data_IF_479138065662
#
_entry.id   IF_479138065662
#
_cell.length_a   1.000
_cell.length_b   1.000
_cell.length_c   1.000
_cell.angle_alpha   90.00
_cell.angle_beta   90.00
_cell.angle_gamma   90.00
#
_symmetry.space_group_name_H-M   'P 1'
#
loop_
_entity.id
_entity.type
_entity.pdbx_description
1 polymer ?
#
# COMPACT_ATOMS: atom_id res chain seq x y z
N UNK A 1 20.80 -13.78 -7.33
CA UNK A 1 20.37 -14.31 -6.35
C UNK A 1 21.18 -13.59 -5.18
N UNK A 2 19.94 -12.43 -4.70
CA UNK A 2 19.56 -11.27 -4.03
C UNK A 2 20.46 -11.43 -2.42
N UNK A 3 21.06 -10.71 -1.66
CA UNK A 3 21.98 -10.95 -0.40
C UNK A 3 20.87 -10.73 0.52
N UNK A 4 19.41 -10.27 0.53
CA UNK A 4 18.85 -9.83 0.91
C UNK A 4 17.37 -10.96 1.36
N UNK A 5 17.78 -12.04 0.39
CA UNK A 5 16.75 -12.68 0.73
C UNK A 5 17.34 -14.01 1.66
N UNK A 6 18.64 -14.13 1.15
CA UNK A 6 19.32 -15.06 2.52
C UNK A 6 19.62 -14.98 4.06
N UNK A 7 19.33 -13.34 4.50
CA UNK A 7 19.85 -12.95 5.92
C UNK A 7 18.01 -13.40 6.65
N UNK A 8 16.86 -12.81 5.49
CA UNK A 8 15.86 -13.36 6.23
C UNK A 8 15.24 -14.62 6.84
N UNK A 9 16.43 -15.83 6.06
CA UNK A 9 15.81 -17.24 6.26
C UNK A 9 16.92 -17.50 7.39
N UNK A 10 18.01 -17.16 7.59
CA UNK A 10 18.78 -17.27 8.73
C UNK A 10 18.07 -16.79 9.75
N UNK A 11 17.59 -16.16 10.12
CA UNK A 11 16.99 -15.25 11.25
C UNK A 11 15.51 -16.41 11.97
N UNK A 12 15.32 -17.42 11.00
CA UNK A 12 14.28 -18.40 11.36
C UNK A 12 14.81 -19.91 12.16
N UNK A 13 15.92 -19.99 11.35
CA UNK A 13 16.69 -21.19 11.73
C UNK A 13 17.53 -20.95 13.30
N UNK A 14 17.44 -19.47 13.59
CA UNK A 14 19.04 -19.90 15.00
C UNK A 14 17.86 -20.39 16.57
N UNK A 15 18.98 -21.58 17.13
CA UNK A 15 18.34 -21.54 17.96
C UNK A 15 18.19 -20.63 19.01
N UNK A 16 17.01 -20.17 20.18
CA UNK A 16 16.41 -19.12 21.15
C UNK A 16 17.78 -18.59 22.05
N UNK A 17 18.36 -19.16 21.89
CA UNK A 17 19.49 -19.05 23.07
C UNK A 17 21.11 -18.18 22.30
N UNK A 18 20.59 -17.82 20.83
CA UNK A 18 21.84 -17.36 19.63
C UNK A 18 20.82 -16.03 19.36
N UNK A 19 19.56 -16.23 19.20
CA UNK A 19 18.05 -15.02 19.37
C UNK A 19 18.67 -14.29 20.54
N UNK A 20 18.14 -15.07 21.68
CA UNK A 20 18.38 -14.04 22.73
C UNK A 20 19.77 -13.09 23.04
N UNK A 21 20.94 -13.70 23.02
CA UNK A 21 21.70 -13.08 22.89
C UNK A 21 22.30 -11.94 21.57
N UNK A 22 22.00 -12.22 20.67
CA UNK A 22 21.69 -11.25 19.65
C UNK A 22 20.95 -10.15 20.30
N UNK A 23 19.69 -10.40 20.39
CA UNK A 23 18.88 -8.77 21.36
C UNK A 23 19.58 -8.55 22.17
N UNK A 24 20.20 -9.11 23.30
CA UNK A 24 20.99 -8.44 24.13
C UNK A 24 22.37 -7.55 23.66
N UNK A 25 22.93 -8.09 22.29
CA UNK A 25 24.20 -7.04 21.79
C UNK A 25 23.57 -5.61 21.10
N UNK A 26 22.05 -6.05 20.67
CA UNK A 26 21.71 -4.69 19.60
C UNK A 26 21.32 -3.36 21.14
N UNK A 27 20.97 -3.91 21.98
CA UNK A 27 20.14 -3.63 23.29
C UNK A 27 21.91 -2.30 23.60
N UNK A 28 23.00 -2.67 23.40
CA UNK A 28 23.95 -1.75 23.84
C UNK A 28 24.73 -0.61 23.34
N UNK A 29 24.28 -0.15 21.91
CA UNK A 29 24.75 0.40 21.21
C UNK A 29 23.25 1.33 20.96
N UNK A 30 23.21 2.17 21.42
CA UNK A 30 22.24 3.46 21.38
C UNK A 30 21.40 3.19 20.54
N UNK A 31 20.21 3.18 20.12
CA UNK A 31 19.39 3.75 19.37
C UNK A 31 19.23 5.19 18.69
N UNK A 32 19.91 5.68 18.31
CA UNK A 32 19.65 7.19 17.89
C UNK A 32 18.71 6.81 17.05
N UNK A 33 16.78 7.81 17.63
CA UNK A 33 16.39 7.41 17.29
C UNK A 33 16.34 8.38 15.59
N UNK A 34 16.74 7.47 14.75
CA UNK A 34 16.30 8.70 13.25
C UNK A 34 14.73 8.64 13.27
N UNK A 35 14.22 9.73 13.86
CA UNK A 35 12.81 9.83 13.54
C UNK A 35 13.23 10.96 11.91
N UNK A 36 13.61 10.76 10.92
CA UNK A 36 13.67 10.88 9.79
C UNK A 36 13.99 10.21 8.34
N UNK A 37 12.97 9.55 8.29
CA UNK A 37 12.17 8.96 7.02
C UNK A 37 11.03 9.11 6.98
N UNK A 38 10.89 10.52 6.39
CA UNK A 38 10.12 10.91 5.39
C UNK A 38 10.12 12.58 5.76
N UNK A 39 11.67 13.01 4.54
CA UNK A 39 11.64 14.01 4.15
C UNK A 39 10.37 14.69 2.82
N UNK A 40 8.83 14.66 3.77
CA UNK A 40 8.14 15.19 2.76
C UNK A 40 7.37 15.49 3.63
N UNK A 41 6.74 17.21 4.01
CA UNK A 41 6.40 18.14 4.54
C UNK A 41 4.76 18.25 3.57
N UNK A 42 4.10 17.65 3.08
CA UNK A 42 2.83 17.49 2.41
C UNK A 42 2.18 19.39 2.89
N UNK A 43 1.91 19.62 1.97
CA UNK A 43 1.53 21.05 2.59
C UNK A 43 -0.40 20.40 2.93
N UNK A 44 -0.96 20.57 3.41
CA UNK A 44 -2.26 20.10 3.93
C UNK A 44 -3.29 19.83 3.00
N UNK A 45 -3.35 20.15 2.14
CA UNK A 45 -3.92 20.08 0.35
C UNK A 45 -3.28 19.21 -0.10
N UNK A 46 -2.15 19.21 -0.49
CA UNK A 46 -1.13 18.23 -1.40
C UNK A 46 -1.63 16.16 -1.37
N UNK A 47 -2.65 16.12 -0.70
CA UNK A 47 -3.11 14.73 -0.78
C UNK A 47 -3.41 14.11 -2.47
N UNK A 48 -2.73 13.21 -2.24
CA UNK A 48 -2.74 12.59 -3.85
C UNK A 48 -3.88 12.19 -4.34
N UNK A 49 -4.36 12.33 -5.32
CA UNK A 49 -5.43 11.67 -5.76
C UNK A 49 -5.36 10.59 -7.34
N UNK A 50 -6.40 9.37 -7.09
CA UNK A 50 -5.98 8.65 -7.88
C UNK A 50 -7.04 8.04 -8.76
N UNK A 51 -7.03 7.08 -9.31
CA UNK A 51 -8.26 7.25 -10.65
C UNK A 51 -8.04 5.64 -10.31
N UNK A 52 -9.54 5.25 -10.04
CA UNK A 52 -9.99 3.73 -9.98
C UNK A 52 -10.87 3.53 -10.42
N UNK A 53 -10.89 2.50 -11.52
CA UNK A 53 -11.36 1.58 -12.46
C UNK A 53 -12.47 0.69 -11.98
N UNK A 54 -13.45 0.90 -11.94
CA UNK A 54 -14.45 -0.08 -11.51
C UNK A 54 -15.20 -1.03 -12.59
N UNK A 55 -14.18 -1.74 -13.08
CA UNK A 55 -14.63 -3.09 -13.93
C UNK A 55 -16.18 -3.41 -14.12
N UNK A 56 -16.74 -3.92 -13.20
CA UNK A 56 -18.26 -4.61 -13.36
C UNK A 56 -18.65 -3.15 -13.36
N UNK A 57 -18.73 -2.06 -13.65
CA UNK A 57 -19.49 -0.58 -13.98
C UNK A 57 -19.19 0.24 -15.27
N UNK A 58 -17.50 -0.19 -15.73
CA UNK A 58 -16.84 0.21 -16.79
C UNK A 58 -16.74 2.12 -16.27
N UNK A 59 -16.76 2.49 -15.08
CA UNK A 59 -16.40 3.45 -14.74
C UNK A 59 -15.38 3.55 -14.24
N UNK A 60 -14.57 5.07 -14.21
CA UNK A 60 -13.80 5.12 -13.47
C UNK A 60 -13.64 6.51 -12.68
N UNK A 61 -13.55 6.17 -11.27
CA UNK A 61 -13.62 7.17 -10.50
C UNK A 61 -12.17 8.11 -9.87
N UNK A 62 -12.48 8.94 -9.45
CA UNK A 62 -11.00 10.24 -8.73
C UNK A 62 -11.32 9.58 -7.20
N UNK A 63 -10.42 9.70 -6.52
CA UNK A 63 -10.41 9.38 -5.48
C UNK A 63 -9.14 9.84 -4.38
N UNK A 64 -9.15 10.50 -3.51
CA UNK A 64 -8.08 10.64 -3.02
C UNK A 64 -7.90 10.47 -1.95
N UNK A 65 -6.12 9.93 -1.83
CA UNK A 65 -5.20 9.35 -0.79
C UNK A 65 -5.82 8.77 0.95
N UNK A 66 -6.27 10.10 0.85
CA UNK A 66 -7.14 9.96 2.55
C UNK A 66 -8.60 9.80 2.81
N UNK A 67 -9.40 9.04 1.03
CA UNK A 67 -10.82 8.95 1.80
C UNK A 67 -10.69 7.63 1.22
N UNK A 68 -11.89 6.81 1.84
CA UNK A 68 -12.46 5.33 1.49
C UNK A 68 -12.70 5.26 0.03
N UNK A 69 -12.73 4.63 -0.45
CA UNK A 69 -12.90 4.50 -1.82
C UNK A 69 -14.56 3.99 -2.47
N UNK A 70 -15.21 3.79 -1.07
CA UNK A 70 -17.12 3.10 -1.07
C UNK A 70 -17.41 4.59 -1.83
N UNK A 71 -17.62 5.52 -0.59
CA UNK A 71 -18.30 6.92 -0.97
C UNK A 71 -18.09 7.52 -2.40
N UNK A 72 -16.90 8.15 -3.02
CA UNK A 72 -16.64 8.46 -4.04
C UNK A 72 -17.15 8.23 -5.22
N UNK A 73 -17.43 6.24 -5.39
CA UNK A 73 -18.21 4.96 -5.89
C UNK A 73 -19.37 5.56 -6.02
N UNK A 74 -20.18 5.80 -4.65
CA UNK A 74 -21.53 5.57 -4.65
C UNK A 74 -21.64 7.31 -5.31
N UNK A 75 -21.10 8.37 -5.02
CA UNK A 75 -21.36 9.46 -5.95
C UNK A 75 -21.34 9.71 -7.28
N UNK A 76 -20.18 8.76 -8.19
CA UNK A 76 -20.30 8.74 -9.01
C UNK A 76 -21.68 7.32 -9.92
N UNK A 77 -22.18 6.75 -9.08
CA UNK A 77 -23.35 5.74 -9.60
C UNK A 77 -23.13 4.55 -9.59
N UNK A 78 -21.67 4.04 -8.76
CA UNK A 78 -21.16 2.51 -8.97
C UNK A 78 -21.90 2.08 -7.91
N UNK A 79 -23.34 1.27 -7.99
CA UNK A 79 -23.31 0.05 -7.13
C UNK A 79 -22.97 -0.73 -6.46
N UNK A 80 -22.28 -0.63 -4.98
CA UNK A 80 -21.55 -1.34 -4.31
C UNK A 80 -22.59 -1.85 -3.33
N UNK A 81 -22.63 -3.13 -2.90
CA UNK A 81 -23.26 -3.41 -1.75
C UNK A 81 -22.99 -3.14 -0.43
N UNK A 82 -23.60 -2.02 0.53
CA UNK A 82 -23.13 -1.58 1.80
C UNK A 82 -24.31 -2.27 2.76
N UNK A 83 -23.62 -1.89 4.38
CA UNK A 83 -24.69 -2.26 5.33
C UNK A 83 -23.83 -1.64 6.39
N UNK A 84 -22.71 -1.51 6.97
CA UNK A 84 -21.74 -1.24 8.05
C UNK A 84 -20.65 -0.11 8.29
N UNK A 85 -20.77 0.01 7.10
CA UNK A 85 -19.29 1.43 6.37
C UNK A 85 -18.18 1.80 7.71
N UNK A 86 -17.91 0.32 8.48
CA UNK A 86 -17.02 0.35 9.52
C UNK A 86 -16.15 -1.15 9.26
N UNK A 87 -15.70 -1.67 8.20
CA UNK A 87 -15.30 -2.67 7.50
C UNK A 87 -15.66 -4.35 8.76
N UNK A 88 -16.61 -4.49 9.24
CA UNK A 88 -16.95 -5.71 9.73
C UNK A 88 -18.02 -6.22 9.05
N UNK A 89 -18.87 -6.09 8.05
CA UNK A 89 -19.69 -6.79 7.25
C UNK A 89 -19.01 -7.46 6.17
N UNK A 90 -18.09 -6.58 5.44
CA UNK A 90 -17.72 -7.32 4.47
C UNK A 90 -18.01 -7.29 3.12
N UNK A 91 -19.23 -6.75 3.07
CA UNK A 91 -20.42 -6.27 1.95
C UNK A 91 -19.61 -5.91 0.90
N UNK A 92 -18.84 -4.77 0.87
CA UNK A 92 -18.19 -3.84 0.31
C UNK A 92 -16.43 -4.21 -0.35
N UNK A 93 -16.89 -5.81 0.25
CA UNK A 93 -15.10 -5.80 -0.34
C UNK A 93 -14.81 -6.28 -1.61
N UNK A 94 -14.16 -5.81 -2.34
CA UNK A 94 -14.04 -6.09 -4.00
C UNK A 94 -12.43 -6.87 -4.52
N UNK A 95 -12.81 -7.68 -5.28
CA UNK A 95 -11.51 -8.07 -5.75
C UNK A 95 -10.24 -7.17 -6.32
N UNK A 96 -8.57 -6.93 -5.96
CA UNK A 96 -7.61 -5.92 -6.70
C UNK A 96 -7.50 -7.01 -7.83
N UNK A 97 -7.33 -6.59 -8.94
CA UNK A 97 -6.40 -6.48 -10.18
C UNK A 97 -5.17 -5.99 -10.12
N UNK A 98 -4.61 -6.79 -9.69
CA UNK A 98 -2.90 -6.19 -10.05
C UNK A 98 -2.77 -5.00 -11.26
N UNK A 99 -2.91 -3.62 -11.37
CA UNK A 99 -2.04 -2.81 -11.99
C UNK A 99 -1.07 -2.80 -13.08
N UNK A 100 -1.30 -3.16 -14.67
CA UNK A 100 0.19 -3.36 -15.36
C UNK A 100 0.16 -1.72 -14.46
N UNK A 101 2.07 -1.95 -15.01
CA UNK A 101 3.08 -1.25 -14.76
C UNK A 101 2.26 -0.43 -16.12
N UNK A 102 2.24 1.29 -15.55
CA UNK A 102 1.64 2.15 -17.11
C UNK A 102 3.42 2.27 -17.72
N UNK A 103 2.91 1.37 -18.60
CA UNK A 103 4.09 1.77 -19.57
C UNK A 103 4.04 3.10 -20.54
N UNK A 104 4.67 3.77 -19.98
CA UNK A 104 4.49 5.52 -20.66
C UNK A 104 4.08 4.63 -22.23
N UNK A 105 2.89 5.72 -22.79
CA UNK A 105 2.84 5.65 -23.95
C UNK A 105 3.39 6.53 -24.98
N UNK A 106 4.49 5.51 -25.45
CA UNK A 106 5.16 6.03 -26.70
C UNK A 106 4.07 5.65 -27.59
N UNK A 107 3.74 6.96 -28.37
CA UNK A 107 2.90 7.00 -29.82
C UNK A 107 4.14 7.36 -30.49
N UNK A 108 4.44 5.93 -31.06
CA UNK A 108 5.48 5.68 -32.25
C UNK A 108 4.23 5.57 -33.51
N UNK A 109 3.98 6.83 -33.71
CA UNK A 109 3.86 6.89 -35.38
C UNK A 109 4.84 6.37 -36.33
N UNK A 110 4.34 5.35 -36.94
CA UNK A 110 5.70 4.25 -37.94
C UNK A 110 4.78 4.88 -39.03
N UNK A 111 5.86 6.37 -39.61
CA UNK A 111 5.80 6.75 -40.85
C UNK A 111 6.02 5.40 -42.53
#
# INVERSE_FOLDING_TARGET
>A
MDATESMAAISRALPDAERRRLLTAISGAGVVAIAGCTDDDPAEDDVATYEVVYLDHDETVAVRADEDLLAPALETGVEIPYSCEVGTGGQCTGDTTAMPPRSSATMATIS
#
